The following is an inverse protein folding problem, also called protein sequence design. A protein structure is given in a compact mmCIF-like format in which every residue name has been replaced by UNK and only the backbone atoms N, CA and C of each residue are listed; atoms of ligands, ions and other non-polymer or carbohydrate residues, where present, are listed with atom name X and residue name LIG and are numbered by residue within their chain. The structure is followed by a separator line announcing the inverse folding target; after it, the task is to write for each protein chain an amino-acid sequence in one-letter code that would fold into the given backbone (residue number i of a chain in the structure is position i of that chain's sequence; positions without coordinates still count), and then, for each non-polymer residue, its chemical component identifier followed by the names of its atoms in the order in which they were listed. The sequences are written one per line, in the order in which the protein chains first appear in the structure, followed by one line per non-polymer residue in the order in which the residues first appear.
data_IF_753690376770
#
_entry.id   IF_753690376770
#
_cell.length_a   1.000
_cell.length_b   1.000
_cell.length_c   1.000
_cell.angle_alpha   90.00
_cell.angle_beta   90.00
_cell.angle_gamma   90.00
#
_symmetry.space_group_name_H-M   'P 1'
#
loop_
_entity.id
_entity.type
_entity.pdbx_description
1 polymer ?
#
# COMPACT_ATOMS: atom_id res chain seq x y z
N UNK A 1 30.46 -3.95 23.51
CA UNK A 1 29.81 -3.24 23.04
C UNK A 1 28.84 -2.30 23.14
N UNK A 2 27.80 -1.43 22.81
CA UNK A 2 27.51 -0.42 23.21
C UNK A 2 25.95 -1.37 23.57
N UNK A 3 25.10 -0.54 25.24
CA UNK A 3 23.93 -1.26 25.25
C UNK A 3 23.18 -0.27 24.38
N UNK A 4 22.27 -1.11 23.30
CA UNK A 4 21.38 -0.34 22.51
C UNK A 4 19.91 -0.40 23.34
N UNK A 5 19.56 0.03 23.42
CA UNK A 5 17.68 0.23 23.81
C UNK A 5 17.28 -0.26 22.72
N UNK A 6 16.76 -0.74 21.88
CA UNK A 6 16.60 -1.74 20.98
C UNK A 6 15.81 -3.17 21.18
N UNK A 7 14.42 -3.10 21.01
CA UNK A 7 14.09 -4.63 21.02
C UNK A 7 14.55 -5.50 19.79
N UNK A 8 14.90 -6.73 20.50
CA UNK A 8 15.23 -8.03 19.15
C UNK A 8 14.41 -7.65 17.96
N UNK A 9 14.98 -7.71 16.77
CA UNK A 9 14.12 -7.69 15.26
C UNK A 9 13.80 -9.70 15.37
N UNK A 10 12.56 -9.96 15.23
CA UNK A 10 12.05 -11.24 15.02
C UNK A 10 11.62 -11.41 13.30
N UNK A 11 11.21 -10.05 13.12
CA UNK A 11 10.75 -10.16 11.37
C UNK A 11 9.01 -10.11 11.91
N UNK A 12 8.22 -10.37 12.52
CA UNK A 12 6.72 -10.21 12.61
C UNK A 12 5.84 -9.38 13.25
N UNK A 13 5.15 -8.89 11.61
CA UNK A 13 4.54 -7.08 12.35
C UNK A 13 5.36 -6.31 12.73
N UNK A 14 7.38 -6.76 12.79
CA UNK A 14 7.91 -5.41 12.61
C UNK A 14 8.66 -4.79 11.16
N UNK A 15 8.35 -3.69 11.25
CA UNK A 15 9.48 -3.03 10.13
C UNK A 15 10.67 -2.54 10.01
N UNK A 16 11.71 -3.35 9.27
CA UNK A 16 13.02 -2.77 9.04
C UNK A 16 13.66 -2.05 8.81
N UNK A 17 12.77 -0.94 8.46
CA UNK A 17 13.39 0.86 7.86
C UNK A 17 12.87 1.65 9.28
N UNK A 18 12.09 1.45 10.13
CA UNK A 18 11.36 1.83 11.56
C UNK A 18 12.20 1.51 12.79
N UNK A 19 12.99 -0.05 12.03
CA UNK A 19 13.88 -0.53 13.27
C UNK A 19 15.30 0.15 12.47
N UNK A 20 15.83 -0.11 11.32
CA UNK A 20 17.09 0.40 11.62
C UNK A 20 17.37 1.87 11.96
N UNK A 21 15.68 2.78 11.70
CA UNK A 21 16.12 4.32 12.04
C UNK A 21 15.68 4.35 13.79
N UNK A 22 15.71 3.24 14.55
CA UNK A 22 15.91 3.42 15.70
C UNK A 22 17.30 2.91 16.44
N UNK A 23 17.39 1.92 15.52
CA UNK A 23 18.98 1.47 15.77
C UNK A 23 19.97 2.76 15.16
N UNK A 24 20.09 4.00 14.46
CA UNK A 24 20.70 4.61 14.03
C UNK A 24 20.53 5.99 15.01
N UNK A 25 19.49 5.94 15.38
CA UNK A 25 19.49 6.89 16.95
C UNK A 25 20.27 6.42 18.00
N UNK A 26 19.51 5.12 18.54
CA UNK A 26 20.78 4.72 19.50
C UNK A 26 22.36 5.04 19.10
N UNK A 27 22.88 4.89 17.90
CA UNK A 27 24.33 4.92 17.51
C UNK A 27 24.88 6.69 17.36
N UNK A 28 23.80 7.45 16.83
CA UNK A 28 23.91 8.90 17.00
C UNK A 28 23.61 9.62 18.28
N UNK A 29 23.49 8.71 19.49
CA UNK A 29 23.18 9.42 20.97
C UNK A 29 24.57 8.57 21.95
N UNK A 30 25.30 7.21 20.71
CA UNK A 30 26.16 7.35 21.72
C UNK A 30 27.65 7.89 20.59
N UNK A 31 27.11 8.50 20.18
CA UNK A 31 28.59 9.21 19.27
C UNK A 31 29.21 8.33 18.15
N UNK A 32 28.60 7.09 17.57
CA UNK A 32 29.19 6.15 16.71
C UNK A 32 28.08 6.40 15.35
N UNK A 33 29.23 6.78 14.78
CA UNK A 33 28.80 7.19 12.99
C UNK A 33 29.58 5.91 12.45
N UNK A 34 28.62 5.02 11.71
CA UNK A 34 28.87 4.12 10.60
C UNK A 34 29.80 4.71 9.71
N UNK A 35 30.05 5.59 9.30
CA UNK A 35 31.45 5.68 8.36
C UNK A 35 32.69 5.06 9.25
N UNK A 36 32.32 5.65 10.20
CA UNK A 36 34.02 5.35 11.11
C UNK A 36 34.01 4.19 11.96
N UNK A 37 32.77 3.13 12.34
CA UNK A 37 32.42 1.92 12.79
C UNK A 37 31.76 1.39 11.81
N UNK A 38 31.82 1.02 10.77
CA UNK A 38 31.03 0.22 9.76
C UNK A 38 30.99 -1.44 10.69
N UNK A 39 32.05 -1.87 11.31
CA UNK A 39 31.90 -3.31 12.20
C UNK A 39 30.87 -3.26 13.16
N UNK A 40 30.89 -2.00 13.94
CA UNK A 40 29.93 -1.76 14.74
C UNK A 40 28.47 -2.00 14.59
N UNK A 41 28.18 -0.95 13.46
CA UNK A 41 26.95 -1.18 12.42
C UNK A 41 26.23 -2.33 12.14
N UNK A 42 27.18 -3.38 11.74
CA UNK A 42 26.84 -5.13 11.27
C UNK A 42 26.18 -6.01 12.39
N UNK A 43 27.61 -5.43 13.79
CA UNK A 43 27.16 -6.28 14.80
C UNK A 43 26.13 -5.49 15.19
N UNK A 44 26.00 -4.88 15.48
CA UNK A 44 24.43 -3.91 16.16
C UNK A 44 23.82 -4.98 15.59
N UNK A 45 23.32 -4.71 14.15
CA UNK A 45 21.79 -5.38 13.38
C UNK A 45 22.01 -6.99 13.73
N UNK A 46 23.21 -7.61 12.99
CA UNK A 46 23.38 -9.46 13.33
C UNK A 46 23.20 -9.80 14.73
N UNK A 47 23.34 -8.86 16.16
CA UNK A 47 23.43 -9.46 17.38
C UNK A 47 21.85 -9.50 17.70
N UNK A 48 21.32 -8.21 17.30
CA UNK A 48 19.68 -7.62 17.54
C UNK A 48 18.88 -8.70 16.74
N UNK A 49 18.68 -9.48 15.82
CA UNK A 49 17.92 -10.26 14.82
C UNK A 49 18.19 -11.20 15.54
N UNK A 50 16.52 -12.23 15.80
CA UNK A 50 16.08 -12.87 16.33
C UNK A 50 15.22 -14.41 15.91
N UNK A 51 15.18 -15.06 16.02
CA UNK A 51 14.18 -16.65 16.07
C UNK A 51 14.39 -16.78 14.52
N UNK A 52 12.91 -16.47 13.41
CA UNK A 52 13.07 -16.69 11.95
C UNK A 52 13.53 -16.04 11.53
N UNK A 53 14.12 -14.59 11.93
CA UNK A 53 15.24 -13.65 11.13
C UNK A 53 16.75 -13.68 11.20
N UNK A 54 17.40 -14.24 12.46
CA UNK A 54 18.68 -15.53 12.32
C UNK A 54 18.57 -15.83 11.15
N UNK A 55 17.62 -17.17 11.49
CA UNK A 55 18.10 -18.28 10.61
C UNK A 55 18.18 -18.22 8.75
N UNK A 56 17.55 -17.06 8.40
CA UNK A 56 17.28 -16.36 7.49
C UNK A 56 18.58 -15.67 6.64
N UNK A 57 19.06 -14.47 8.12
CA UNK A 57 20.39 -14.00 7.82
C UNK A 57 21.49 -14.68 7.15
N UNK A 58 21.68 -16.04 8.02
CA UNK A 58 22.74 -16.77 7.97
C UNK A 58 22.53 -17.40 6.98
N UNK A 59 21.60 -17.75 6.02
CA UNK A 59 21.35 -18.40 4.88
C UNK A 59 21.48 -17.66 3.92
N UNK A 60 21.88 -16.20 3.80
CA UNK A 60 22.01 -15.36 2.98
C UNK A 60 23.22 -15.23 2.57
N UNK A 61 24.04 -15.67 1.67
CA UNK A 61 25.26 -15.80 1.04
C UNK A 61 26.05 -14.17 1.24
N UNK A 62 25.08 -13.12 0.72
CA UNK A 62 25.68 -11.97 0.79
C UNK A 62 25.41 -11.14 2.04
N UNK A 63 25.17 -11.86 3.09
CA UNK A 63 24.84 -11.17 4.58
C UNK A 63 26.20 -12.57 5.17
N UNK A 64 26.40 -12.93 5.00
CA UNK A 64 26.96 -14.39 5.22
C UNK A 64 28.84 -14.00 4.94
N UNK A 65 29.27 -13.48 3.53
CA UNK A 65 30.33 -12.63 2.96
C UNK A 65 30.47 -11.79 3.99
N UNK A 66 29.62 -10.84 3.79
CA UNK A 66 29.99 -9.34 4.74
C UNK A 66 30.20 -9.82 6.06
N UNK A 67 29.05 -10.18 6.39
CA UNK A 67 29.99 -10.99 8.64
C UNK A 67 31.16 -11.86 8.57
N UNK A 68 31.69 -12.21 7.36
CA UNK A 68 33.38 -12.95 7.39
C UNK A 68 34.07 -11.59 7.15
N UNK A 69 33.68 -10.75 6.71
CA UNK A 69 34.50 -9.54 6.44
C UNK A 69 34.71 -8.67 7.23
N UNK A 70 33.65 -8.78 8.64
CA UNK A 70 33.34 -7.14 8.95
C UNK A 70 34.07 -6.21 9.48
N UNK A 71 35.15 -7.09 9.97
CA UNK A 71 36.54 -6.20 10.69
C UNK A 71 36.73 -5.14 9.68
N UNK A 72 36.58 -5.46 8.96
CA UNK A 72 37.67 -4.65 7.66
C UNK A 72 36.18 -4.31 6.99
N UNK A 73 35.08 -4.28 7.14
CA UNK A 73 33.73 -3.56 6.36
C UNK A 73 33.92 -2.12 5.94
N UNK A 74 33.19 -1.50 4.81
CA UNK A 74 33.24 -0.14 4.23
C UNK A 74 32.07 -0.03 4.73
N UNK A 75 31.59 1.16 4.36
CA UNK A 75 30.52 1.85 5.08
C UNK A 75 29.47 1.25 3.64
N UNK A 76 30.23 1.31 2.14
CA UNK A 76 29.59 0.32 1.15
C UNK A 76 28.57 -0.71 1.51
N UNK A 77 29.58 -1.73 2.59
CA UNK A 77 28.97 -2.79 2.78
C UNK A 77 27.97 -2.89 3.74
N UNK A 78 28.09 -1.96 4.58
CA UNK A 78 27.19 -1.58 5.80
C UNK A 78 26.07 -1.09 4.78
N UNK A 79 25.58 -0.45 3.67
CA UNK A 79 24.65 0.06 3.07
C UNK A 79 23.82 -1.13 1.84
N UNK A 80 24.90 -1.93 1.44
CA UNK A 80 24.16 -3.06 0.95
C UNK A 80 23.67 -4.37 1.86
N UNK A 81 24.21 -4.44 3.39
CA UNK A 81 23.95 -5.24 3.96
C UNK A 81 21.97 -4.07 4.72
N UNK A 82 22.15 -3.40 5.14
CA UNK A 82 20.74 -2.88 5.26
C UNK A 82 19.72 -2.85 4.02
N UNK A 83 20.29 -2.21 2.51
CA UNK A 83 19.53 -2.88 1.99
C UNK A 83 18.85 -4.38 1.82
N UNK A 84 19.81 -5.36 1.58
CA UNK A 84 19.58 -6.84 2.16
C UNK A 84 18.61 -7.05 3.08
N UNK A 85 18.91 -6.45 4.28
CA UNK A 85 18.08 -6.64 5.42
C UNK A 85 16.36 -5.80 5.12
N UNK A 86 16.18 -4.96 4.74
CA UNK A 86 15.07 -4.46 4.45
C UNK A 86 14.44 -5.07 3.07
N UNK A 87 15.10 -5.47 2.24
CA UNK A 87 14.42 -6.38 0.99
C UNK A 87 14.02 -7.48 0.92
N UNK A 88 14.37 -8.44 2.43
CA UNK A 88 14.07 -9.67 3.20
C UNK A 88 13.27 -9.43 4.53
N UNK A 89 12.97 -8.19 4.96
CA UNK A 89 12.41 -7.94 5.83
C UNK A 89 11.83 -6.35 5.89
N UNK A 90 10.79 -6.23 4.75
CA UNK A 90 10.54 -4.78 4.10
C UNK A 90 9.21 -4.29 5.43
N UNK A 91 8.95 -5.02 6.58
CA UNK A 91 7.95 -4.74 7.24
C UNK A 91 6.49 -5.61 7.05
N UNK A 92 5.70 -5.57 7.88
CA UNK A 92 4.41 -5.88 7.39
C UNK A 92 4.31 -4.48 7.32
N UNK A 93 4.16 -3.86 5.89
CA UNK A 93 2.79 -2.93 5.23
C UNK A 93 1.94 -4.04 6.04
N UNK A 94 0.61 -2.91 5.71
CA UNK A 94 -0.36 -3.91 6.06
C UNK A 94 -0.98 -4.19 4.32
N UNK A 95 -0.64 -5.36 4.11
CA UNK A 95 -0.60 -6.41 3.15
C UNK A 95 -1.92 -7.10 3.75
N UNK A 96 -2.94 -6.29 4.24
CA UNK A 96 -4.37 -7.01 3.87
C UNK A 96 -3.74 -8.31 3.02
N UNK A 97 -3.85 -9.68 3.18
CA UNK A 97 -3.57 -10.54 1.80
C UNK A 97 -4.86 -9.87 0.79
N UNK A 98 -4.75 -9.01 0.07
CA UNK A 98 -6.02 -8.20 -1.06
C UNK A 98 -5.65 -9.77 -1.70
N UNK A 99 -6.90 -10.27 -1.46
CA UNK A 99 -7.24 -11.20 -2.90
C UNK A 99 -7.38 -10.21 -3.98
N UNK A 100 -6.78 -10.73 -4.83
CA UNK A 100 -6.37 -10.46 -6.18
C UNK A 100 -7.17 -8.42 -6.61
N UNK A 101 -6.64 -7.16 -6.80
CA UNK A 101 -7.55 -6.21 -7.02
C UNK A 101 -8.65 -5.99 -7.76
N UNK A 102 -8.93 -7.20 -8.95
CA UNK A 102 -10.19 -7.42 -9.27
C UNK A 102 -11.15 -8.60 -8.54
N UNK A 103 -10.59 -9.58 -7.28
CA UNK A 103 -11.75 -10.23 -6.34
C UNK A 103 -11.82 -9.20 -5.51
N UNK A 104 -10.87 -8.09 -5.31
CA UNK A 104 -11.57 -7.30 -4.01
C UNK A 104 -12.81 -6.42 -4.74
N UNK A 105 -12.64 -5.94 -6.24
CA UNK A 105 -13.31 -4.95 -6.39
C UNK A 105 -15.07 -5.75 -6.99
N UNK A 106 -14.41 -7.01 -6.67
CA UNK A 106 -15.98 -7.52 -6.38
C UNK A 106 -17.35 -7.87 -4.81
N UNK A 107 -15.92 -7.67 -4.07
CA UNK A 107 -16.51 -7.18 -2.71
C UNK A 107 -16.70 -5.81 -2.68
N UNK A 108 -16.16 -4.74 -3.28
CA UNK A 108 -16.33 -3.71 -3.31
C UNK A 108 -17.44 -3.31 -2.94
N UNK A 109 -18.14 -2.32 -1.56
CA UNK A 109 -19.22 -2.25 -1.54
C UNK A 109 -19.17 -0.80 -0.48
N UNK A 110 -19.92 0.22 -0.89
CA UNK A 110 -20.33 1.07 -0.35
C UNK A 110 -21.10 0.93 1.12
N UNK A 111 -20.72 1.23 2.41
CA UNK A 111 -20.91 0.82 3.71
C UNK A 111 -22.30 1.98 3.61
N UNK A 112 -23.33 1.34 4.78
CA UNK A 112 -24.68 2.22 4.56
C UNK A 112 -24.68 3.78 5.99
N UNK A 113 -23.34 3.53 6.21
CA UNK A 113 -23.25 4.89 7.14
C UNK A 113 -21.31 5.42 6.30
N UNK A 114 -21.19 4.94 5.29
CA UNK A 114 -20.18 5.58 4.47
C UNK A 114 -20.64 6.29 3.81
N UNK A 115 -20.65 7.59 3.61
CA UNK A 115 -20.28 9.09 2.64
C UNK A 115 -19.96 8.50 1.29
N UNK A 116 -20.20 9.37 0.43
CA UNK A 116 -19.94 8.85 -1.15
C UNK A 116 -18.26 9.48 -1.86
N UNK A 117 -17.92 10.57 -0.80
CA UNK A 117 -16.48 10.70 -0.69
C UNK A 117 -15.67 9.75 -0.15
N UNK A 118 -15.31 9.60 0.94
CA UNK A 118 -15.33 8.26 1.03
C UNK A 118 -15.04 6.84 0.17
N UNK A 119 -16.17 6.42 -0.08
CA UNK A 119 -16.13 5.62 -1.02
C UNK A 119 -15.45 5.14 -2.25
N UNK A 120 -15.60 6.52 -3.25
CA UNK A 120 -14.74 7.04 -4.03
C UNK A 120 -13.51 7.30 -3.53
N UNK A 121 -13.12 7.40 -2.75
CA UNK A 121 -11.12 7.60 -2.13
C UNK A 121 -10.74 6.07 -2.06
N UNK A 122 -11.75 5.15 -1.33
CA UNK A 122 -11.40 3.29 -1.50
C UNK A 122 -11.33 2.78 -2.77
N UNK A 123 -12.01 3.50 -4.14
CA UNK A 123 -12.45 2.62 -5.49
C UNK A 123 -11.05 2.86 -5.79
N UNK A 124 -10.35 4.79 -5.25
CA UNK A 124 -9.18 5.22 -6.03
C UNK A 124 -8.19 4.66 -5.63
N UNK A 125 -7.78 4.03 -4.44
CA UNK A 125 -6.86 3.35 -3.64
C UNK A 125 -6.71 2.15 -4.19
N UNK A 126 -8.14 1.34 -4.64
CA UNK A 126 -8.42 -0.22 -4.86
C UNK A 126 -7.75 0.11 -6.64
N UNK A 127 -7.82 1.45 -7.44
CA UNK A 127 -7.62 1.11 -8.69
C UNK A 127 -6.37 1.65 -9.02
N UNK A 128 -5.60 2.55 -8.14
CA UNK A 128 -4.33 2.69 -7.96
C UNK A 128 -3.68 1.14 -7.62
N UNK A 129 -4.03 0.65 -6.50
CA UNK A 129 -3.51 -1.18 -6.51
C UNK A 129 -3.16 -1.84 -7.81
N UNK A 130 -4.58 -2.33 -8.38
CA UNK A 130 -4.22 -2.09 -9.35
C UNK A 130 -3.27 -1.55 -11.13
N UNK A 131 -2.41 -0.73 -10.69
CA UNK A 131 -2.03 0.10 -11.60
C UNK A 131 -2.40 1.03 -12.95
N UNK A 132 -3.90 1.26 -12.40
CA UNK A 132 -4.75 1.89 -12.79
C UNK A 132 -4.60 3.20 -13.54
N UNK A 133 -2.69 4.14 -13.24
CA UNK A 133 -2.04 4.74 -13.91
C UNK A 133 -1.40 4.61 -14.59
N UNK A 134 -1.18 3.80 -15.43
CA UNK A 134 -0.02 3.31 -16.04
C UNK A 134 -0.88 3.78 -17.83
N UNK A 135 -0.29 4.79 -17.95
CA UNK A 135 -0.73 4.98 -19.84
C UNK A 135 -0.20 4.44 -20.77
N UNK A 136 1.12 3.66 -20.48
CA UNK A 136 1.57 2.87 -21.94
C UNK A 136 1.17 1.56 -22.14
N UNK A 137 0.90 1.33 -23.49
CA UNK A 137 -0.15 0.47 -24.08
C UNK A 137 -0.34 -0.95 -23.35
N UNK A 138 -1.83 -0.39 -22.83
CA UNK A 138 -2.62 -1.31 -22.06
C UNK A 138 -2.63 -2.81 -22.96
N UNK A 139 -2.20 -4.15 -22.40
CA UNK A 139 -2.32 -5.24 -22.90
C UNK A 139 -3.80 -5.66 -22.78
N UNK A 140 -5.06 -6.26 -23.54
CA UNK A 140 -5.77 -6.78 -23.37
C UNK A 140 -6.59 -7.29 -22.06
N UNK A 141 -5.82 -7.70 -21.48
CA UNK A 141 -6.22 -8.11 -19.77
C UNK A 141 -6.34 -7.57 -19.01
N UNK A 142 -5.56 -6.27 -19.10
CA UNK A 142 -5.18 -5.05 -18.41
C UNK A 142 -6.73 -4.11 -18.32
N UNK A 143 -7.31 -4.01 -19.87
CA UNK A 143 -8.47 -3.42 -19.93
C UNK A 143 -9.73 -4.10 -19.34
N UNK A 144 -9.64 -5.61 -19.13
CA UNK A 144 -10.76 -6.16 -19.00
C UNK A 144 -10.49 -6.28 -17.56
N UNK A 145 -9.13 -6.17 -16.67
CA UNK A 145 -9.49 -6.01 -15.02
C UNK A 145 -9.93 -4.58 -14.69
N UNK A 146 -9.58 -3.33 -15.79
CA UNK A 146 -10.26 -2.13 -15.21
C UNK A 146 -11.80 -2.36 -15.21
N UNK A 147 -12.20 -2.96 -15.90
CA UNK A 147 -13.26 -2.91 -16.48
C UNK A 147 -14.06 -3.37 -15.10
N UNK A 148 -13.30 -4.52 -14.39
CA UNK A 148 -13.81 -5.17 -13.48
C UNK A 148 -13.60 -4.11 -12.28
N UNK A 149 -13.03 -3.90 -12.12
CA UNK A 149 -12.60 -2.72 -10.99
C UNK A 149 -14.04 -1.35 -10.97
N UNK A 150 -14.56 -1.30 -12.07
CA UNK A 150 -15.13 0.08 -12.13
C UNK A 150 -16.69 -0.61 -12.38
N UNK A 151 -17.04 -2.25 -12.79
CA UNK A 151 -18.30 -2.48 -12.02
C UNK A 151 -18.50 -2.98 -10.79
N UNK A 152 -17.77 -3.40 -10.11
CA UNK A 152 -17.21 -3.75 -8.74
C UNK A 152 -17.87 -2.12 -7.75
N UNK A 153 -17.23 -1.32 -8.65
CA UNK A 153 -17.33 0.06 -7.88
C UNK A 153 -19.11 0.51 -8.45
N UNK A 154 -18.81 0.73 -9.19
CA UNK A 154 -20.53 1.48 -9.54
C UNK A 154 -22.18 0.24 -8.90
N UNK A 155 -21.53 -1.01 -8.94
CA UNK A 155 -22.24 -2.38 -8.40
C UNK A 155 -22.47 -2.20 -6.94
N UNK A 156 -21.25 -1.69 -6.16
CA UNK A 156 -21.42 -1.39 -5.19
C UNK A 156 -21.94 -0.45 -4.43
N UNK A 157 -22.49 0.69 -4.59
CA UNK A 157 -22.82 1.80 -4.38
C UNK A 157 -24.37 1.66 -3.59
N UNK A 158 -24.47 1.92 -2.02
CA UNK A 158 -25.49 1.66 -1.01
C UNK A 158 -26.70 2.44 -2.06
N UNK A 159 -27.11 3.70 -2.32
CA UNK A 159 -28.02 4.11 -2.70
C UNK A 159 -28.34 3.85 -3.92
N UNK A 160 -29.53 3.08 -4.50
CA UNK A 160 -30.23 2.36 -5.24
C UNK A 160 -30.65 3.70 -6.45
N UNK A 161 -31.14 5.10 -5.92
CA UNK A 161 -31.47 5.61 -7.18
C UNK A 161 -30.05 6.26 -7.76
N UNK A 162 -29.20 6.60 -7.02
CA UNK A 162 -28.06 6.60 -7.28
C UNK A 162 -27.43 6.35 -8.46
N UNK A 163 -27.08 4.87 -7.87
CA UNK A 163 -26.81 3.79 -8.46
C UNK A 163 -27.37 3.49 -10.21
N UNK A 164 -29.00 3.28 -10.15
CA UNK A 164 -29.61 3.09 -10.97
C UNK A 164 -29.12 4.29 -12.08
N UNK A 165 -28.98 5.85 -11.37
CA UNK A 165 -28.84 6.74 -12.47
C UNK A 165 -27.68 6.61 -13.07
N UNK A 166 -26.44 6.32 -12.42
CA UNK A 166 -25.32 6.78 -12.96
C UNK A 166 -24.96 5.30 -13.90
N UNK A 167 -25.68 4.35 -13.87
CA UNK A 167 -25.66 3.28 -14.68
C UNK A 167 -26.64 4.08 -16.45
N UNK A 168 -27.29 4.51 -16.12
CA UNK A 168 -28.60 4.72 -17.15
C UNK A 168 -27.37 5.73 -17.70
N UNK A 169 -26.15 7.48 -17.02
CA UNK A 169 -25.15 8.10 -17.40
C UNK A 169 -24.37 7.41 -18.19
N UNK A 170 -24.03 5.61 -18.27
CA UNK A 170 -23.20 4.84 -18.73
C UNK A 170 -22.17 4.62 -17.43
N UNK A 171 -21.94 4.63 -16.55
CA UNK A 171 -20.98 4.53 -15.51
C UNK A 171 -20.30 2.93 -15.65
N UNK A 172 -21.19 1.98 -16.13
CA UNK A 172 -20.80 0.50 -15.82
C UNK A 172 -19.77 0.46 -17.29
N UNK A 173 -19.92 1.10 -18.57
CA UNK A 173 -19.77 1.30 -19.78
C UNK A 173 -18.10 1.81 -20.10
N UNK A 174 -17.60 2.21 -19.22
CA UNK A 174 -16.75 3.22 -19.19
C UNK A 174 -15.37 1.97 -18.67
N UNK A 175 -14.24 2.25 -18.97
CA UNK A 175 -12.74 1.46 -18.62
C UNK A 175 -12.30 2.36 -17.54
N UNK A 176 -12.42 3.57 -17.95
CA UNK A 176 -11.89 4.30 -16.92
C UNK A 176 -12.81 4.89 -15.33
N UNK A 177 -11.66 4.59 -14.32
CA UNK A 177 -12.65 5.09 -12.91
C UNK A 177 -13.04 6.15 -13.04
N UNK A 178 -12.31 7.40 -13.44
CA UNK A 178 -12.38 8.76 -13.01
C UNK A 178 -13.75 8.94 -14.38
N UNK A 179 -13.90 9.00 -15.09
CA UNK A 179 -14.87 8.58 -16.08
C UNK A 179 -16.32 8.15 -15.67
N UNK A 180 -16.03 6.89 -14.63
CA UNK A 180 -16.91 6.49 -14.03
C UNK A 180 -17.86 7.66 -12.71
N UNK A 181 -17.06 7.57 -12.22
CA UNK A 181 -16.63 9.23 -10.69
C UNK A 181 -17.33 10.20 -11.58
N UNK A 182 -16.73 11.07 -12.56
CA UNK A 182 -17.78 11.78 -13.29
C UNK A 182 -19.13 11.40 -13.73
N UNK A 183 -19.84 9.98 -14.54
CA UNK A 183 -20.59 9.83 -14.22
C UNK A 183 -22.04 9.96 -13.16
N UNK A 184 -21.21 9.13 -12.40
CA UNK A 184 -21.53 9.50 -10.75
C UNK A 184 -22.36 10.58 -10.49
N UNK A 185 -20.89 11.90 -10.52
CA UNK A 185 -21.29 13.03 -9.86
C UNK A 185 -22.28 13.60 -10.64
N UNK A 186 -22.35 13.27 -11.69
CA UNK A 186 -23.53 13.82 -12.82
C UNK A 186 -25.11 13.09 -12.01
N UNK A 187 -25.09 11.73 -12.23
CA UNK A 187 -26.46 11.38 -11.32
C UNK A 187 -26.74 12.00 -10.29
N UNK A 188 -25.66 12.19 -8.92
CA UNK A 188 -25.86 12.74 -7.87
C UNK A 188 -26.70 13.99 -8.33
N UNK A 189 -26.15 14.76 -8.96
CA UNK A 189 -26.08 16.16 -9.06
C UNK A 189 -27.75 16.55 -9.97
N UNK A 190 -27.97 15.44 -10.85
CA UNK A 190 -29.73 15.10 -11.24
C UNK A 190 -30.14 14.94 -10.81
N UNK A 191 -30.15 14.39 -9.36
CA UNK A 191 -31.22 14.03 -8.77
C UNK A 191 -31.18 14.76 -7.65
N UNK A 192 -30.33 15.17 -7.05
CA UNK A 192 -30.36 16.52 -6.06
C UNK A 192 -31.51 17.51 -6.52
N UNK A 193 -31.09 17.86 -8.06
CA UNK A 193 -32.05 19.11 -9.23
C UNK A 193 -33.38 18.33 -8.88
N UNK A 194 -33.88 17.07 -9.35
CA UNK A 194 -35.13 16.32 -8.84
C UNK A 194 -35.83 16.74 -7.92
N UNK A 195 -35.09 16.07 -6.87
CA UNK A 195 -35.51 16.20 -5.61
C UNK A 195 -35.88 18.05 -4.92
N UNK A 196 -35.05 18.50 -5.20
CA UNK A 196 -34.74 20.17 -5.07
C UNK A 196 -36.26 20.40 -5.92
N UNK A 197 -36.21 20.32 -7.05
CA UNK A 197 -37.28 21.48 -7.93
C UNK A 197 -38.19 20.34 -8.72
N UNK A 198 -38.51 18.92 -8.27
CA UNK A 198 -39.69 18.46 -9.16
C UNK A 198 -40.85 18.38 -8.27
N UNK A 199 -40.95 18.73 -7.46
CA UNK A 199 -42.03 18.77 -6.63
C UNK A 199 -43.23 19.94 -6.92
N UNK A 200 -43.00 20.74 -8.14
CA UNK A 200 -43.36 21.93 -8.64
C UNK A 200 -43.96 22.17 -9.57
N UNK A 201 -44.59 21.30 -10.23
CA UNK A 201 -45.04 20.24 -11.48
C UNK A 201 -45.95 20.06 -11.14
N UNK A 202 -46.17 19.68 -9.87
CA UNK A 202 -47.75 18.84 -9.59
C UNK A 202 -48.97 20.35 -9.03
N UNK A 203 -48.70 21.12 -9.34
CA UNK A 203 -50.12 22.61 -9.64
C UNK A 203 -50.12 23.23 -10.15
N UNK A 204 -50.52 22.76 -11.39
CA UNK A 204 -51.64 23.90 -12.52
C UNK A 204 -52.61 23.07 -13.20
#
# INVERSE_FOLDING_TARGET
MPAFNLPPFDGDGQNSDRWLAMLKLDFGAAHIDSKTHPQLCLEAIYTKVAGKTEDRMDRTLKIKNIMATRQTATITEVKIFEAEFRSRFPGRVAITQQASPFLYAQSLKQEPHENLTAYIYRARELWSSAGGRRTTQMEPMYDMGCQVIVQGFVSGLYEEMVKYKAIENGAMRVTDLEEAISKLNTAVQTLQHIYLYGSQDSVA
#
